data_IF_929350233832
#
_entry.id   IF_929350233832
#
_cell.length_a   1.000
_cell.length_b   1.000
_cell.length_c   1.000
_cell.angle_alpha   90.00
_cell.angle_beta   90.00
_cell.angle_gamma   90.00
#
_symmetry.space_group_name_H-M   'P 1'
#
loop_
_entity.id
_entity.type
_entity.pdbx_description
1 polymer ?
#
# COMPACT_ATOMS: atom_id res chain seq x y z
N UNK A 1 -21.48 -18.59 16.04
CA UNK A 1 -21.16 -17.66 15.67
C UNK A 1 -20.31 -17.45 15.55
N UNK A 2 -19.48 -16.62 16.46
CA UNK A 2 -17.84 -16.57 17.31
C UNK A 2 -16.80 -17.49 16.61
N UNK A 3 -17.42 -19.16 16.34
CA UNK A 3 -16.05 -19.86 16.30
C UNK A 3 -15.41 -20.14 14.89
N UNK A 4 -16.52 -19.48 14.27
CA UNK A 4 -16.22 -19.68 12.90
C UNK A 4 -15.81 -17.90 11.90
N UNK A 5 -15.56 -17.57 12.89
CA UNK A 5 -14.91 -15.90 12.91
C UNK A 5 -13.33 -15.55 13.03
N UNK A 6 -13.58 -15.74 14.54
CA UNK A 6 -11.90 -16.48 15.16
C UNK A 6 -11.42 -17.28 14.02
N UNK A 7 -11.96 -18.44 13.52
CA UNK A 7 -10.76 -19.04 13.05
C UNK A 7 -10.32 -18.48 11.67
N UNK A 8 -11.03 -17.84 10.52
CA UNK A 8 -10.76 -17.01 9.31
C UNK A 8 -9.58 -16.00 9.64
N UNK A 9 -9.37 -15.43 11.03
CA UNK A 9 -8.53 -14.42 11.26
C UNK A 9 -7.67 -15.42 11.98
N UNK A 10 -7.60 -16.65 12.48
CA UNK A 10 -6.54 -17.37 12.87
C UNK A 10 -5.72 -17.77 11.48
N UNK A 11 -6.28 -18.27 10.66
CA UNK A 11 -6.22 -18.70 9.23
C UNK A 11 -5.08 -17.65 8.37
N UNK A 12 -5.89 -16.21 8.33
CA UNK A 12 -5.04 -14.88 7.32
C UNK A 12 -4.17 -14.67 8.43
N UNK A 13 -3.90 -14.82 10.16
CA UNK A 13 -2.73 -14.26 10.55
C UNK A 13 -1.61 -15.45 10.53
N UNK A 14 -1.73 -16.57 10.42
CA UNK A 14 -1.01 -17.78 10.02
C UNK A 14 -0.46 -17.60 8.44
N UNK A 15 -1.64 -17.57 7.22
CA UNK A 15 -1.05 -17.03 6.44
C UNK A 15 0.27 -15.95 5.64
N UNK A 16 -0.13 -14.83 6.83
CA UNK A 16 0.81 -13.53 6.96
C UNK A 16 1.68 -13.61 7.40
N UNK A 17 2.09 -14.14 8.47
CA UNK A 17 3.14 -14.91 9.37
C UNK A 17 4.37 -15.44 8.13
N UNK A 18 3.63 -16.65 7.56
CA UNK A 18 4.25 -17.44 6.90
C UNK A 18 4.82 -17.07 5.17
N UNK A 19 3.77 -16.13 4.82
CA UNK A 19 4.26 -14.68 3.81
C UNK A 19 5.49 -13.92 4.49
N UNK A 20 5.36 -13.34 5.90
CA UNK A 20 6.46 -12.77 5.70
C UNK A 20 7.78 -13.53 5.71
N UNK A 21 7.87 -14.39 6.43
CA UNK A 21 9.13 -15.71 6.49
C UNK A 21 9.49 -15.92 5.40
N UNK A 22 8.56 -16.23 4.48
CA UNK A 22 8.86 -16.62 2.93
C UNK A 22 9.59 -15.47 2.17
N UNK A 23 9.00 -14.04 2.32
CA UNK A 23 9.51 -13.08 2.23
C UNK A 23 10.86 -12.93 2.42
N UNK A 24 11.55 -12.88 3.46
CA UNK A 24 12.77 -12.99 3.83
C UNK A 24 13.71 -13.91 3.68
N UNK A 25 13.56 -15.43 3.39
CA UNK A 25 13.77 -16.30 2.32
C UNK A 25 14.21 -16.40 1.74
N UNK A 26 13.14 -15.99 0.51
CA UNK A 26 13.31 -15.98 -1.00
C UNK A 26 13.92 -14.68 -1.67
N UNK A 27 14.64 -14.84 -2.08
CA UNK A 27 15.38 -13.42 -2.74
C UNK A 27 16.93 -14.35 -3.59
N UNK A 28 17.88 -13.26 -4.03
CA UNK A 28 18.67 -13.76 -5.28
C UNK A 28 19.84 -14.18 -4.35
N UNK A 29 19.90 -14.96 -3.03
CA UNK A 29 20.47 -15.98 -2.81
C UNK A 29 19.06 -16.90 -1.80
N UNK A 30 19.48 -17.91 -1.55
CA UNK A 30 18.33 -18.66 -0.76
C UNK A 30 19.14 -18.41 -0.03
N UNK A 31 18.21 -18.34 1.87
CA UNK A 31 18.33 -18.00 3.21
C UNK A 31 17.77 -19.25 4.07
N UNK A 32 18.37 -19.90 4.81
CA UNK A 32 17.74 -20.57 5.90
C UNK A 32 16.75 -19.81 5.99
N UNK A 33 15.16 -20.27 6.86
CA UNK A 33 14.29 -19.56 7.42
C UNK A 33 14.59 -19.05 8.66
N UNK A 34 15.67 -20.21 9.74
CA UNK A 34 15.63 -20.15 10.74
C UNK A 34 16.85 -18.89 11.08
N UNK A 35 17.61 -19.19 9.59
CA UNK A 35 18.66 -17.92 10.02
C UNK A 35 17.86 -16.57 9.27
N UNK A 36 17.06 -16.30 8.88
CA UNK A 36 16.28 -14.85 8.30
C UNK A 36 15.58 -14.34 9.91
N UNK A 37 15.27 -15.42 10.16
CA UNK A 37 14.63 -15.38 11.81
C UNK A 37 15.10 -14.27 12.79
N UNK A 38 16.60 -15.20 12.83
CA UNK A 38 17.79 -14.68 13.29
C UNK A 38 17.94 -13.34 13.63
N UNK A 39 18.66 -13.34 12.03
CA UNK A 39 18.93 -11.90 11.46
C UNK A 39 18.26 -10.96 12.09
N UNK A 40 16.39 -11.05 12.14
CA UNK A 40 15.73 -10.47 12.68
C UNK A 40 16.10 -9.72 14.20
N UNK A 41 16.50 -10.34 14.53
CA UNK A 41 17.04 -9.68 15.91
C UNK A 41 18.50 -9.61 16.12
N UNK A 42 18.91 -10.36 15.58
CA UNK A 42 20.71 -10.22 16.01
C UNK A 42 21.63 -9.25 15.09
N UNK A 43 20.97 -8.97 13.72
CA UNK A 43 21.73 -7.97 13.12
C UNK A 43 22.93 -8.76 12.13
N UNK A 44 22.80 -9.61 11.98
CA UNK A 44 24.25 -10.15 11.62
C UNK A 44 24.28 -10.20 10.07
N UNK A 45 23.31 -9.34 9.46
CA UNK A 45 23.40 -10.24 7.72
C UNK A 45 22.72 -8.36 7.10
N UNK A 46 23.64 -7.72 6.56
CA UNK A 46 23.79 -6.84 5.70
C UNK A 46 22.81 -6.70 4.86
N UNK A 47 22.39 -7.36 4.24
CA UNK A 47 21.29 -7.69 2.84
C UNK A 47 20.12 -8.06 3.66
N UNK A 48 19.81 -8.96 4.69
CA UNK A 48 18.58 -8.77 4.70
C UNK A 48 18.28 -7.52 5.67
N UNK A 49 19.01 -6.87 6.52
CA UNK A 49 19.18 -5.49 7.31
C UNK A 49 18.17 -4.34 6.39
N UNK A 50 19.21 -4.18 5.28
CA UNK A 50 19.39 -3.16 4.39
C UNK A 50 18.08 -3.15 3.47
N UNK A 51 17.80 -4.26 2.80
CA UNK A 51 16.97 -4.81 1.97
C UNK A 51 15.65 -5.02 2.57
N UNK A 52 15.88 -6.31 3.02
CA UNK A 52 14.44 -7.67 3.05
C UNK A 52 13.36 -6.97 3.69
N UNK A 53 14.16 -7.00 5.08
CA UNK A 53 13.26 -6.25 6.38
C UNK A 53 12.50 -5.16 6.09
N UNK A 54 13.47 -3.90 5.51
CA UNK A 54 12.54 -2.58 5.20
C UNK A 54 11.24 -2.87 4.70
N UNK A 55 11.63 -3.93 2.93
CA UNK A 55 10.99 -4.34 2.23
C UNK A 55 9.78 -4.90 2.71
N UNK A 56 9.70 -6.08 3.59
CA UNK A 56 8.60 -6.56 4.07
C UNK A 56 7.77 -5.94 5.26
N UNK A 57 8.57 -4.70 5.96
CA UNK A 57 7.66 -3.78 6.61
C UNK A 57 6.92 -3.39 5.52
N UNK A 58 7.52 -2.63 4.79
CA UNK A 58 6.70 -2.06 3.48
C UNK A 58 5.77 -2.34 2.97
N UNK A 59 5.60 -3.72 2.65
CA UNK A 59 4.55 -4.61 1.64
C UNK A 59 3.71 -4.77 3.03
N UNK A 60 3.71 -5.09 3.99
CA UNK A 60 2.82 -4.94 5.13
C UNK A 60 2.06 -3.87 5.29
N UNK A 61 2.83 -2.84 5.59
CA UNK A 61 2.14 -1.52 5.94
C UNK A 61 1.36 -1.37 5.05
N UNK A 62 1.92 -0.98 3.66
CA UNK A 62 1.49 -0.93 2.14
C UNK A 62 -0.09 -1.71 2.12
N UNK A 63 -0.05 -2.72 1.84
CA UNK A 63 -0.34 -4.22 1.96
C UNK A 63 -2.00 -3.51 2.70
N UNK A 64 -1.67 -3.14 4.26
CA UNK A 64 -3.05 -2.82 5.04
C UNK A 64 -3.45 -2.06 4.81
N UNK A 65 -3.02 -0.81 4.08
CA UNK A 65 -3.48 0.64 3.92
C UNK A 65 -4.34 0.38 2.50
N UNK A 66 -3.88 -0.62 1.38
CA UNK A 66 -4.53 -0.67 0.26
C UNK A 66 -6.12 -1.75 1.06
N UNK A 67 -5.77 -2.80 1.67
CA UNK A 67 -6.99 -3.45 2.59
C UNK A 67 -8.08 -2.51 2.66
N UNK A 68 -7.73 -1.32 3.88
CA UNK A 68 -8.39 -0.82 4.61
C UNK A 68 -9.24 0.08 3.64
N UNK A 69 -8.31 1.04 2.72
CA UNK A 69 -8.68 1.66 1.86
C UNK A 69 -9.67 1.28 0.82
N UNK A 70 -9.68 -0.02 0.38
CA UNK A 70 -10.23 -0.69 -1.00
C UNK A 70 -11.77 -1.03 0.13
N UNK A 71 -12.01 -1.62 1.60
CA UNK A 71 -13.15 -2.01 2.45
C UNK A 71 -14.29 -0.56 2.59
N UNK A 72 -13.59 0.63 2.77
CA UNK A 72 -13.92 2.10 2.77
C UNK A 72 -14.82 2.19 1.80
N UNK A 73 -13.94 2.67 0.52
CA UNK A 73 -14.52 2.47 -0.73
C UNK A 73 -15.36 1.43 -1.42
N UNK A 74 -15.73 -0.02 -1.14
CA UNK A 74 -16.47 -0.38 -1.37
C UNK A 74 -17.93 -0.19 -0.75
N UNK A 75 -17.60 0.10 0.90
CA UNK A 75 -18.91 0.09 1.90
C UNK A 75 -19.46 1.30 1.32
N UNK A 76 -18.73 2.42 0.93
CA UNK A 76 -19.07 4.00 0.20
C UNK A 76 -19.92 3.92 -0.88
N UNK A 77 -19.68 3.17 -1.89
CA UNK A 77 -19.72 2.99 -3.04
C UNK A 77 -21.10 1.93 -3.32
N UNK A 78 -21.13 1.10 -2.48
CA UNK A 78 -21.85 0.16 -2.01
C UNK A 78 -21.51 -0.71 -3.31
N UNK A 79 -20.41 -1.06 -4.22
CA UNK A 79 -20.00 -1.95 -5.09
C UNK A 79 -18.56 -2.87 -4.49
N UNK A 80 -18.70 -4.17 -4.76
CA UNK A 80 -17.88 -5.13 -4.58
C UNK A 80 -16.75 -4.90 -5.25
N UNK A 81 -16.88 -4.50 -6.60
CA UNK A 81 -16.05 -4.30 -7.68
C UNK A 81 -15.13 -3.05 -7.46
N UNK A 82 -15.64 -1.87 -6.87
CA UNK A 82 -15.00 -0.55 -6.45
C UNK A 82 -13.94 -1.09 -5.98
N UNK A 83 -12.48 -0.08 -6.57
CA UNK A 83 -11.65 -0.40 -6.21
C UNK A 83 -10.94 1.53 -5.78
N UNK A 84 -9.88 2.08 -4.68
CA UNK A 84 -9.28 3.13 -4.45
C UNK A 84 -8.91 3.77 -5.88
N UNK A 85 -7.91 3.08 -6.58
CA UNK A 85 -8.00 3.46 -7.90
C UNK A 85 -8.40 4.44 -8.65
N UNK A 86 -9.44 3.48 -8.91
CA UNK A 86 -10.61 4.30 -9.40
C UNK A 86 -10.97 5.73 -9.03
N UNK A 87 -10.49 6.47 -8.43
CA UNK A 87 -11.18 7.97 -7.76
C UNK A 87 -10.12 8.81 -8.41
N UNK A 88 -9.33 8.42 -9.07
CA UNK A 88 -8.10 9.37 -9.77
C UNK A 88 -6.79 9.36 -8.44
N UNK A 89 -6.91 9.53 -7.55
CA UNK A 89 -5.90 9.47 -6.50
C UNK A 89 -4.14 9.15 -6.70
N UNK A 90 -4.35 7.64 -7.60
CA UNK A 90 -3.36 7.17 -8.11
C UNK A 90 -2.82 7.89 -8.90
N UNK A 91 -3.48 7.97 -9.72
CA UNK A 91 -3.49 9.20 -11.28
C UNK A 91 -2.49 10.25 -10.60
N UNK A 92 -3.25 11.39 -9.96
CA UNK A 92 -2.13 12.32 -9.64
C UNK A 92 -0.75 12.24 -8.69
N UNK A 93 -0.69 10.82 -7.65
CA UNK A 93 0.47 10.57 -7.53
C UNK A 93 1.38 10.43 -8.27
N UNK A 94 0.91 9.90 -9.25
CA UNK A 94 1.57 9.07 -10.37
C UNK A 94 2.22 10.44 -11.78
N UNK A 95 1.35 11.33 -11.48
CA UNK A 95 1.45 12.36 -12.23
C UNK A 95 2.42 13.41 -11.96
N UNK A 96 2.27 13.55 -10.31
CA UNK A 96 3.24 14.72 -9.36
C UNK A 96 5.06 13.72 -9.65
N UNK A 97 4.98 12.71 -9.36
CA UNK A 97 6.32 11.45 -9.36
C UNK A 97 6.79 11.70 -10.52
N UNK A 98 6.01 11.63 -11.91
CA UNK A 98 6.59 11.65 -13.29
C UNK A 98 7.29 13.46 -13.87
N UNK A 99 6.05 14.00 -13.01
CA UNK A 99 6.91 15.51 -13.43
C UNK A 99 8.02 15.89 -12.70
N UNK A 100 8.11 15.39 -11.64
CA UNK A 100 9.41 15.51 -10.94
C UNK A 100 10.51 15.11 -11.67
N UNK A 101 10.42 14.02 -12.02
CA UNK A 101 11.46 12.99 -12.54
C UNK A 101 11.75 14.29 -14.36
N UNK A 102 10.78 14.26 -14.77
CA UNK A 102 10.92 14.79 -16.10
C UNK A 102 11.58 16.30 -15.92
N UNK A 103 10.55 17.19 -15.01
CA UNK A 103 11.38 18.66 -14.80
C UNK A 103 12.51 18.78 -14.20
N UNK A 104 12.80 17.75 -12.92
CA UNK A 104 13.94 17.50 -12.30
C UNK A 104 14.66 16.65 -11.97
N UNK A 105 15.44 16.18 -12.89
CA UNK A 105 15.94 14.94 -13.20
C UNK A 105 17.12 14.86 -11.86
N UNK A 106 18.13 15.85 -11.86
CA UNK A 106 19.06 15.88 -11.01
C UNK A 106 18.74 15.97 -9.30
N UNK A 107 17.21 15.85 -9.14
CA UNK A 107 16.46 15.99 -7.83
C UNK A 107 16.96 14.72 -6.88
N UNK A 108 17.28 14.56 -5.54
CA UNK A 108 17.09 13.63 -4.65
C UNK A 108 16.02 12.68 -4.60
N UNK A 109 16.58 11.25 -4.58
CA UNK A 109 15.39 10.79 -4.45
C UNK A 109 14.36 10.32 -3.40
N UNK A 110 14.44 11.02 -2.39
CA UNK A 110 13.76 10.88 -1.22
C UNK A 110 12.80 12.15 -1.65
N UNK A 111 12.90 13.04 -2.78
CA UNK A 111 12.01 13.60 -2.50
C UNK A 111 10.49 13.01 -3.39
N UNK A 112 10.85 12.23 -4.39
CA UNK A 112 9.97 11.51 -4.83
C UNK A 112 8.60 11.12 -4.06
N UNK A 113 8.08 10.05 -3.27
CA UNK A 113 7.57 9.59 -2.06
C UNK A 113 6.75 10.99 -1.58
N UNK A 114 7.23 12.41 -1.15
CA UNK A 114 6.81 13.35 -0.90
C UNK A 114 6.44 14.24 -1.99
N UNK A 115 6.88 14.22 -3.10
CA UNK A 115 5.93 14.41 -4.28
C UNK A 115 4.83 13.94 -4.71
N UNK A 116 4.83 12.59 -4.89
CA UNK A 116 3.80 11.25 -5.30
C UNK A 116 2.72 11.41 -4.11
N UNK A 117 2.93 11.97 -3.00
CA UNK A 117 1.97 12.02 -1.82
C UNK A 117 1.47 13.01 -1.79
N UNK A 118 2.12 14.47 -1.98
CA UNK A 118 1.16 15.85 -2.10
C UNK A 118 0.37 16.05 -3.69
N UNK A 119 0.50 15.31 -4.64
CA UNK A 119 0.32 14.68 -5.74
C UNK A 119 -0.91 14.34 -5.27
N UNK A 120 -1.23 13.14 -4.04
CA UNK A 120 -2.56 12.41 -4.16
C UNK A 120 -3.19 12.96 -3.59
N UNK A 121 -2.52 14.00 -1.96
CA UNK A 121 -3.09 14.88 -1.71
C UNK A 121 -4.05 15.72 -1.91
N UNK A 122 -3.38 16.33 -2.84
CA UNK A 122 -4.10 17.45 -4.18
C UNK A 122 -5.28 16.92 -4.68
N UNK A 123 -5.28 15.90 -5.48
CA UNK A 123 -6.06 15.12 -5.93
C UNK A 123 -7.52 14.68 -5.38
N UNK A 124 -7.22 14.45 -3.61
CA UNK A 124 -7.73 13.89 -2.58
C UNK A 124 -8.53 14.84 -2.07
N UNK A 125 -7.93 16.08 -1.51
CA UNK A 125 -8.75 17.95 -1.84
C UNK A 125 -10.05 18.41 -2.73
N UNK A 126 -9.18 18.23 -3.85
CA UNK A 126 -9.91 18.57 -5.29
C UNK A 126 -11.56 17.94 -5.41
N UNK A 127 -11.18 16.70 -4.59
CA UNK A 127 -12.67 15.72 -4.85
C UNK A 127 -13.53 15.70 -4.31
N UNK A 128 -12.47 15.96 -3.06
CA UNK A 128 -13.05 16.17 -1.40
C UNK A 128 -14.49 17.67 -1.51
N UNK A 129 -13.34 18.54 -2.21
CA UNK A 129 -14.37 19.92 -2.72
C UNK A 129 -15.39 19.72 -3.67
N UNK A 130 -15.12 18.94 -4.56
CA UNK A 130 -16.19 18.94 -5.82
C UNK A 130 -17.50 18.17 -5.32
N UNK A 131 -17.06 16.98 -4.42
CA UNK A 131 -18.28 15.90 -3.95
C UNK A 131 -19.06 16.85 -2.66
N UNK A 132 -18.68 17.80 -1.83
CA UNK A 132 -18.91 18.58 -1.30
C UNK A 132 -20.36 19.66 -1.60
N UNK A 133 -19.71 20.05 -3.32
CA UNK A 133 -20.03 21.36 -4.09
C UNK A 133 -21.70 20.90 -4.72
N UNK A 134 -20.78 19.91 -5.13
CA UNK A 134 -21.73 19.19 -6.19
C UNK A 134 -22.87 17.82 -5.82
N UNK A 135 -22.87 17.43 -4.18
CA UNK A 135 -23.60 16.31 -3.51
C UNK A 135 -23.86 15.27 -4.62
N UNK A 136 -22.44 14.54 -5.23
CA UNK A 136 -21.78 13.82 -5.84
C UNK A 136 -22.68 12.33 -5.69
N UNK A 137 -23.26 11.50 -5.75
CA UNK A 137 -23.55 9.67 -5.31
C UNK A 137 -21.96 9.36 -5.62
N UNK A 138 -21.95 8.33 -4.48
CA UNK A 138 -20.88 7.39 -4.62
C UNK A 138 -20.75 6.83 -6.50
N UNK A 139 -21.77 6.09 -6.86
CA UNK A 139 -21.84 5.50 -8.12
C UNK A 139 -21.29 6.48 -9.23
N UNK A 140 -21.71 7.99 -9.03
CA UNK A 140 -21.30 9.21 -10.16
C UNK A 140 -19.91 8.98 -10.11
N UNK A 141 -19.24 8.78 -8.62
CA UNK A 141 -17.74 8.97 -8.58
C UNK A 141 -17.21 7.80 -9.54
N UNK A 142 -17.36 6.59 -9.15
CA UNK A 142 -16.74 5.87 -9.89
C UNK A 142 -16.93 6.14 -11.61
N UNK A 143 -17.30 6.76 -12.19
CA UNK A 143 -17.88 6.76 -13.71
C UNK A 143 -17.18 8.35 -14.20
N UNK A 144 -16.51 8.70 -13.00
CA UNK A 144 -15.87 10.20 -13.54
C UNK A 144 -13.99 9.83 -13.19
N UNK A 145 -13.60 9.01 -12.20
CA UNK A 145 -12.41 8.43 -12.30
C UNK A 145 -12.05 7.84 -13.12
#
# INVERSE_FOLDING_TARGET
>A
MMGKLTLRYSIVTVLLIISAIASLSIGAVFMNPIEAVKSLFNHDNFILNEYRIPRMFLAIIVGSSLAISGSLIQGVVRNALASPDVIGITKGASLSAVTIIMLFPSAPLFILPFGSFAGALCISIILTVLISKFNVQGSKLALIG
#
